data_IF_274675877067
#
_entry.id   IF_274675877067
#
_cell.length_a   1.000
_cell.length_b   1.000
_cell.length_c   1.000
_cell.angle_alpha   90.00
_cell.angle_beta   90.00
_cell.angle_gamma   90.00
#
_symmetry.space_group_name_H-M   'P 1'
#
loop_
_entity.id
_entity.type
_entity.pdbx_description
1 polymer ?
#
# COMPACT_ATOMS: atom_id res chain seq x y z
N UNK A 1 -3.74 36.25 -20.21
CA UNK A 1 -3.24 37.36 -20.78
C UNK A 1 -1.80 37.40 -20.21
N UNK A 2 -0.95 37.11 -20.48
CA UNK A 2 0.21 38.04 -21.12
C UNK A 2 1.39 37.36 -21.45
N UNK A 3 1.65 36.88 -22.80
CA UNK A 3 2.93 36.47 -23.35
C UNK A 3 3.87 36.99 -23.68
N UNK A 4 5.28 37.67 -23.34
CA UNK A 4 6.19 38.48 -24.32
C UNK A 4 7.50 37.02 -24.76
N UNK A 5 7.42 37.08 -25.66
CA UNK A 5 8.67 36.41 -26.12
C UNK A 5 10.07 37.50 -26.34
N UNK A 6 11.56 36.89 -25.94
CA UNK A 6 12.45 37.86 -26.65
C UNK A 6 13.53 37.09 -27.23
N UNK A 7 13.58 37.47 -28.27
CA UNK A 7 15.00 37.15 -28.90
C UNK A 7 16.00 37.74 -29.79
N UNK A 8 17.10 37.66 -29.81
CA UNK A 8 18.38 37.63 -31.25
C UNK A 8 19.25 38.43 -30.46
N UNK A 9 20.57 38.72 -30.40
CA UNK A 9 20.55 38.57 -32.09
C UNK A 9 22.60 38.25 -31.76
N UNK A 10 22.67 37.86 -32.91
CA UNK A 10 24.22 37.56 -33.31
C UNK A 10 25.27 38.27 -33.63
N UNK A 11 26.99 38.47 -33.65
CA UNK A 11 27.48 39.06 -34.17
C UNK A 11 28.73 38.36 -34.64
N UNK A 12 29.02 38.74 -35.92
CA UNK A 12 30.20 38.14 -37.10
C UNK A 12 31.25 38.96 -36.76
N UNK A 13 32.52 38.77 -36.54
CA UNK A 13 33.74 39.76 -37.19
C UNK A 13 34.69 39.13 -37.64
N UNK A 14 34.94 38.78 -38.59
CA UNK A 14 36.07 38.47 -39.57
C UNK A 14 37.00 39.79 -39.20
N UNK A 15 38.43 39.42 -38.96
CA UNK A 15 39.65 39.76 -39.36
C UNK A 15 40.47 38.71 -39.62
N UNK A 16 41.35 39.47 -41.02
CA UNK A 16 42.20 38.40 -41.57
C UNK A 16 43.73 39.73 -41.54
N UNK A 17 45.15 38.32 -40.83
CA UNK A 17 46.16 38.89 -40.84
C UNK A 17 47.30 38.15 -41.24
N UNK A 18 47.50 38.32 -42.52
CA UNK A 18 49.04 37.66 -43.31
C UNK A 18 50.23 38.18 -42.32
N UNK A 19 51.02 37.02 -42.08
CA UNK A 19 52.47 37.45 -41.66
C UNK A 19 53.22 35.87 -41.59
N UNK A 20 53.83 35.78 -42.17
CA UNK A 20 54.81 34.77 -43.02
C UNK A 20 56.17 34.82 -41.76
N UNK A 21 56.84 33.71 -41.45
CA UNK A 21 57.80 34.04 -40.78
C UNK A 21 58.29 32.26 -40.61
N UNK A 22 59.09 31.63 -41.04
CA UNK A 22 59.71 30.54 -41.25
C UNK A 22 60.67 30.32 -40.43
N UNK A 23 61.03 29.58 -38.68
CA UNK A 23 62.24 29.09 -38.42
C UNK A 23 62.07 27.99 -37.72
N UNK A 24 62.90 27.33 -38.78
CA UNK A 24 62.60 25.59 -38.27
C UNK A 24 63.85 25.74 -36.75
N UNK A 25 63.16 25.31 -35.92
CA UNK A 25 63.75 24.88 -34.40
C UNK A 25 62.92 23.63 -34.42
N UNK A 26 64.80 22.47 -34.56
CA UNK A 26 63.98 21.04 -34.42
C UNK A 26 64.06 20.73 -33.07
N UNK A 27 62.99 20.61 -32.51
CA UNK A 27 62.38 20.40 -31.28
C UNK A 27 62.24 18.47 -31.07
N UNK A 28 63.41 18.38 -30.08
CA UNK A 28 63.58 17.19 -29.76
C UNK A 28 62.89 16.61 -28.92
N UNK A 29 61.81 15.33 -28.98
CA UNK A 29 61.14 14.98 -28.87
C UNK A 29 61.00 14.51 -27.59
N UNK A 30 60.49 14.69 -26.58
CA UNK A 30 60.50 14.91 -24.91
C UNK A 30 59.46 13.14 -25.15
N UNK A 31 59.66 12.40 -24.28
CA UNK A 31 59.12 11.24 -24.32
C UNK A 31 57.46 11.45 -23.54
N UNK A 32 56.57 11.48 -24.30
CA UNK A 32 55.08 11.88 -23.59
C UNK A 32 55.28 10.78 -22.47
N UNK A 33 54.98 11.32 -21.56
CA UNK A 33 54.02 10.76 -20.64
C UNK A 33 53.10 10.40 -20.53
N UNK A 34 53.16 9.19 -21.17
CA UNK A 34 51.77 8.32 -21.12
C UNK A 34 50.79 8.67 -20.20
N UNK A 35 49.78 9.75 -20.63
CA UNK A 35 48.78 9.82 -19.67
C UNK A 35 48.07 8.61 -19.28
N UNK A 36 48.24 8.01 -18.45
CA UNK A 36 47.21 6.83 -17.87
C UNK A 36 46.23 7.60 -17.34
N UNK A 37 45.28 7.13 -18.36
CA UNK A 37 43.74 7.35 -18.05
C UNK A 37 43.33 6.05 -17.10
N UNK A 38 43.06 6.96 -15.66
CA UNK A 38 42.82 6.29 -14.73
C UNK A 38 41.41 5.78 -15.08
N UNK A 39 41.55 4.41 -15.36
CA UNK A 39 40.09 3.44 -15.59
C UNK A 39 39.05 3.89 -14.22
N UNK A 40 38.12 4.29 -14.98
CA UNK A 40 36.91 4.74 -13.89
C UNK A 40 36.57 3.79 -13.22
N UNK A 41 37.03 3.29 -11.90
CA UNK A 41 36.69 2.13 -11.31
C UNK A 41 35.04 1.67 -11.05
N UNK A 42 34.97 0.08 -11.81
CA UNK A 42 33.88 -0.28 -11.85
C UNK A 42 32.92 -0.24 -11.05
N UNK A 43 31.65 -0.56 -11.03
CA UNK A 43 30.59 -0.51 -10.00
C UNK A 43 29.86 -1.20 -10.12
N UNK A 44 29.66 -1.95 -9.34
CA UNK A 44 28.69 -3.25 -8.74
C UNK A 44 27.34 -2.79 -10.03
N UNK A 45 27.14 -3.88 -10.38
CA UNK A 45 25.34 -3.46 -10.76
C UNK A 45 24.73 -4.85 -9.92
N UNK A 46 23.59 -4.62 -9.52
CA UNK A 46 22.57 -4.91 -8.72
C UNK A 46 21.18 -4.73 -9.25
N UNK A 47 20.81 -6.19 -9.20
CA UNK A 47 19.39 -6.31 -9.68
C UNK A 47 18.61 -7.09 -8.21
N UNK A 48 17.51 -6.40 -8.44
CA UNK A 48 16.23 -7.01 -7.22
C UNK A 48 15.27 -7.20 -7.92
N UNK A 49 14.69 -8.13 -6.98
CA UNK A 49 13.04 -8.19 -7.16
C UNK A 49 12.46 -8.54 -6.17
N UNK A 50 10.99 -8.05 -5.73
CA UNK A 50 9.90 -8.90 -4.40
C UNK A 50 8.96 -9.78 -4.91
N UNK A 51 8.85 -10.92 -4.02
CA UNK A 51 7.91 -11.46 -4.77
C UNK A 51 5.74 -10.93 -4.57
N UNK A 52 5.86 -10.32 -3.92
CA UNK A 52 4.63 -9.52 -3.45
C UNK A 52 4.55 -7.96 -3.14
N UNK A 53 4.05 -7.08 -3.53
CA UNK A 53 4.14 -5.73 -3.49
C UNK A 53 2.78 -5.27 -2.84
N UNK A 54 1.75 -6.02 -2.79
CA UNK A 54 1.22 -5.70 -1.75
C UNK A 54 0.46 -6.32 -0.66
N UNK A 55 1.37 -7.43 0.25
CA UNK A 55 1.34 -8.55 1.08
C UNK A 55 0.44 -7.94 2.54
N UNK A 56 -0.67 -8.84 2.87
CA UNK A 56 -0.87 -8.64 4.12
C UNK A 56 0.15 -8.72 5.41
N UNK A 57 -0.38 -8.50 6.24
CA UNK A 57 0.46 -8.49 7.60
C UNK A 57 0.89 -9.16 8.50
N UNK A 58 1.54 -9.65 8.58
CA UNK A 58 2.55 -11.17 9.46
C UNK A 58 2.39 -12.19 7.95
N UNK A 59 2.76 -11.75 6.72
CA UNK A 59 3.13 -12.71 5.42
C UNK A 59 4.65 -12.25 5.30
N UNK A 60 5.33 -13.56 4.88
CA UNK A 60 6.68 -12.84 4.01
C UNK A 60 6.44 -12.66 2.78
N UNK A 61 7.69 -11.74 2.65
CA UNK A 61 7.98 -11.62 1.46
C UNK A 61 9.76 -12.22 0.98
N UNK A 62 9.89 -12.33 -0.10
CA UNK A 62 11.07 -13.19 -0.84
C UNK A 62 11.52 -11.90 -1.50
N UNK A 63 13.07 -11.44 -1.33
CA UNK A 63 13.71 -10.15 -2.32
C UNK A 63 14.11 -11.55 -2.92
N UNK A 64 14.69 -11.39 -3.93
CA UNK A 64 16.02 -11.85 -4.90
C UNK A 64 16.36 -11.14 -5.88
N UNK A 65 17.62 -11.13 -6.20
CA UNK A 65 18.56 -10.63 -7.29
C UNK A 65 19.89 -11.10 -7.82
N UNK A 66 20.91 -10.57 -8.31
CA UNK A 66 22.05 -10.83 -8.85
C UNK A 66 22.81 -8.75 -8.82
N UNK A 67 24.32 -10.06 -8.28
CA UNK A 67 25.19 -8.68 -8.63
C UNK A 67 26.05 -9.06 -9.70
N UNK A 68 26.68 -7.78 -10.38
CA UNK A 68 27.69 -8.21 -11.20
C UNK A 68 28.72 -7.19 -11.56
N UNK A 69 29.94 -7.62 -11.57
CA UNK A 69 30.41 -9.11 -11.26
C UNK A 69 30.06 -9.71 -9.85
N UNK A 70 30.04 -10.99 -9.40
CA UNK A 70 29.38 -11.74 -7.89
C UNK A 70 30.33 -12.55 -7.82
N UNK A 71 31.04 -12.68 -6.81
CA UNK A 71 31.84 -13.33 -6.25
C UNK A 71 31.11 -14.25 -5.02
N UNK A 72 31.04 -15.63 -5.23
CA UNK A 72 30.79 -16.36 -3.83
C UNK A 72 31.22 -16.17 -2.59
N UNK A 73 30.30 -16.04 -2.15
CA UNK A 73 30.54 -15.88 -0.18
C UNK A 73 30.80 -14.01 -0.48
N UNK A 74 30.68 -12.91 -0.73
CA UNK A 74 30.64 -11.78 -1.06
C UNK A 74 29.03 -11.39 -0.53
N UNK A 75 29.52 -10.20 0.83
CA UNK A 75 28.35 -9.99 1.43
C UNK A 75 27.52 -9.13 0.17
N UNK A 76 26.23 -9.67 0.76
CA UNK A 76 25.24 -8.08 0.46
C UNK A 76 23.94 -7.88 1.53
N UNK A 77 23.63 -6.67 1.84
CA UNK A 77 22.71 -6.30 2.70
C UNK A 77 21.42 -5.57 2.44
N UNK A 78 20.40 -6.14 2.56
CA UNK A 78 19.14 -5.54 2.30
C UNK A 78 19.14 -4.15 3.47
N UNK A 79 18.55 -3.54 2.47
CA UNK A 79 18.09 -2.49 3.65
C UNK A 79 16.92 -1.62 3.15
N UNK A 80 15.87 -1.03 4.20
CA UNK A 80 14.48 -0.82 4.05
C UNK A 80 14.50 0.57 4.71
N UNK A 81 13.20 1.07 4.45
CA UNK A 81 13.14 2.46 4.52
C UNK A 81 11.31 2.28 4.73
N UNK A 82 10.55 3.39 5.83
CA UNK A 82 9.26 3.08 5.77
C UNK A 82 8.96 5.11 4.73
N UNK A 83 7.71 4.94 4.52
CA UNK A 83 7.68 5.94 3.49
C UNK A 83 8.71 6.27 1.79
N UNK A 84 8.66 7.42 1.69
CA UNK A 84 9.46 7.61 0.43
C UNK A 84 10.84 8.33 0.94
N UNK A 85 11.08 9.43 2.33
CA UNK A 85 11.49 9.96 2.54
C UNK A 85 12.57 9.58 3.40
N UNK A 86 12.04 8.90 4.49
CA UNK A 86 12.40 8.07 5.77
C UNK A 86 14.17 7.71 5.18
N UNK A 87 15.21 7.56 6.52
CA UNK A 87 16.09 6.73 6.34
C UNK A 87 16.20 5.26 6.13
N UNK A 88 17.56 4.73 5.36
CA UNK A 88 17.92 3.78 5.07
C UNK A 88 18.67 3.08 5.97
N UNK A 89 17.60 1.66 6.75
CA UNK A 89 18.64 0.92 7.62
C UNK A 89 18.71 -0.31 7.45
N UNK A 90 19.50 -1.00 8.10
CA UNK A 90 19.86 -2.42 7.83
C UNK A 90 18.81 -3.04 7.94
N UNK A 91 18.27 -4.25 7.43
CA UNK A 91 16.81 -5.06 7.72
C UNK A 91 17.96 -6.36 7.56
N UNK A 92 19.05 -6.73 6.62
CA UNK A 92 19.33 -8.39 6.96
C UNK A 92 20.88 -7.97 6.19
N UNK A 93 21.26 -9.39 6.27
CA UNK A 93 22.41 -9.68 5.54
C UNK A 93 22.41 -11.03 4.54
N UNK A 94 22.62 -10.90 3.54
CA UNK A 94 22.93 -12.57 2.45
C UNK A 94 24.64 -12.40 2.34
N UNK A 95 24.78 -13.76 1.85
CA UNK A 95 26.51 -13.98 1.04
C UNK A 95 25.72 -14.35 -0.61
N UNK A 96 26.30 -13.79 -1.57
CA UNK A 96 26.30 -14.76 -3.24
C UNK A 96 26.61 -15.69 -3.60
N UNK A 97 25.77 -16.35 -3.90
CA UNK A 97 26.20 -17.90 -4.56
C UNK A 97 27.41 -17.97 -5.35
N UNK A 98 27.72 -18.85 -5.88
CA UNK A 98 28.25 -19.17 -7.13
C UNK A 98 28.08 -18.53 -8.80
N UNK A 99 26.81 -18.18 -8.45
CA UNK A 99 25.89 -17.23 -9.70
C UNK A 99 26.01 -16.29 -9.43
N UNK A 100 26.64 -15.39 -8.37
CA UNK A 100 26.32 -14.18 -7.81
C UNK A 100 24.68 -13.75 -7.72
N UNK A 101 24.21 -14.30 -7.37
CA UNK A 101 22.82 -14.71 -6.49
C UNK A 101 22.28 -14.76 -5.29
N UNK A 102 21.23 -13.59 -5.28
CA UNK A 102 20.97 -13.84 -3.83
C UNK A 102 19.77 -13.91 -2.97
N UNK A 103 19.59 -13.99 -1.63
CA UNK A 103 17.91 -13.68 -1.20
C UNK A 103 17.27 -13.86 0.06
N UNK A 104 16.89 -12.82 0.23
CA UNK A 104 15.98 -12.11 1.60
C UNK A 104 14.81 -13.20 1.59
N UNK A 105 14.45 -13.06 3.35
CA UNK A 105 13.24 -13.24 3.47
C UNK A 105 12.77 -12.46 4.62
N UNK A 106 11.62 -12.02 4.26
CA UNK A 106 11.62 -10.68 5.57
C UNK A 106 10.31 -10.73 5.53
N UNK A 107 9.37 -11.03 6.82
CA UNK A 107 8.53 -10.96 7.86
C UNK A 107 7.64 -9.43 7.27
N UNK A 108 6.63 -8.69 7.57
CA UNK A 108 6.13 -7.62 7.19
C UNK A 108 4.81 -7.86 8.65
N UNK A 109 5.51 -6.84 9.19
CA UNK A 109 4.92 -6.79 10.50
C UNK A 109 4.35 -6.08 10.89
N UNK A 110 3.82 -4.90 9.98
CA UNK A 110 3.34 -3.64 10.37
C UNK A 110 2.62 -3.30 8.77
N UNK A 111 1.35 -2.60 9.13
CA UNK A 111 0.51 -2.10 8.25
C UNK A 111 1.09 -0.49 7.67
N UNK A 112 2.12 -0.46 6.38
CA UNK A 112 2.61 0.61 5.77
C UNK A 112 3.55 0.00 4.68
N UNK A 113 2.76 1.50 4.17
CA UNK A 113 4.26 1.54 2.92
C UNK A 113 5.46 1.76 3.32
N UNK A 114 6.59 0.93 2.66
CA UNK A 114 7.57 0.93 3.25
C UNK A 114 8.83 0.40 1.59
N UNK A 115 10.06 0.60 1.70
CA UNK A 115 10.90 0.50 0.12
C UNK A 115 12.05 -0.48 0.77
N UNK A 116 12.26 -1.22 -0.49
CA UNK A 116 13.91 -2.06 -0.01
C UNK A 116 14.61 -2.17 -1.29
N UNK A 117 15.47 -2.14 -0.71
CA UNK A 117 17.04 -1.97 -1.98
C UNK A 117 18.28 -3.07 -1.27
N UNK A 118 18.61 -3.06 -2.09
CA UNK A 118 20.18 -4.12 -2.12
C UNK A 118 21.17 -3.21 -2.23
N UNK A 119 21.93 -3.39 -1.24
CA UNK A 119 23.58 -2.49 -1.22
C UNK A 119 24.80 -3.99 -1.85
N UNK A 120 25.50 -3.82 -2.62
CA UNK A 120 26.94 -4.43 -2.69
C UNK A 120 27.52 -3.30 -2.22
N UNK A 121 28.26 -3.74 -0.90
CA UNK A 121 29.25 -2.56 -0.33
C UNK A 121 30.54 -2.64 -1.28
N UNK A 122 31.01 -1.37 -1.35
CA UNK A 122 32.67 -1.30 -2.09
C UNK A 122 34.09 -2.76 -1.74
N UNK A 123 34.42 -3.18 -2.62
CA UNK A 123 35.46 -3.70 -2.12
C UNK A 123 36.92 -3.52 -3.15
N UNK A 124 37.71 -4.17 -3.07
CA UNK A 124 39.38 -3.65 -3.91
C UNK A 124 38.71 -3.41 -5.19
N UNK A 125 38.00 -4.56 -5.71
CA UNK A 125 37.44 -4.46 -7.12
C UNK A 125 36.50 -3.85 -7.79
N UNK A 126 35.20 -3.21 -6.96
CA UNK A 126 34.04 -2.66 -7.90
C UNK A 126 33.82 -1.45 -6.44
N UNK A 127 33.49 -0.06 -7.03
CA UNK A 127 32.79 0.53 -6.23
C UNK A 127 31.99 0.06 -5.97
N UNK A 128 30.68 0.46 -4.61
CA UNK A 128 29.14 0.01 -4.42
C UNK A 128 28.56 0.14 -5.10
N UNK A 129 27.25 -0.89 -5.52
CA UNK A 129 26.13 -0.98 -6.12
C UNK A 129 24.83 -1.21 -5.41
N UNK A 130 23.83 -0.56 -5.75
CA UNK A 130 22.40 0.07 -5.22
C UNK A 130 21.64 -1.18 -6.16
N UNK A 131 20.80 -1.50 -5.94
CA UNK A 131 19.31 -2.14 -6.68
C UNK A 131 18.52 -0.65 -6.78
N UNK A 132 17.70 -0.75 -7.73
CA UNK A 132 16.41 -0.05 -7.83
C UNK A 132 15.42 -0.27 -6.82
N UNK A 133 14.65 0.76 -5.71
CA UNK A 133 13.76 0.78 -4.80
C UNK A 133 12.78 -0.03 -5.23
N UNK A 134 12.60 -1.37 -4.40
CA UNK A 134 11.37 -1.93 -4.20
C UNK A 134 10.04 -1.79 -3.54
N UNK A 135 8.91 -1.21 -3.95
CA UNK A 135 7.63 -0.64 -3.04
C UNK A 135 7.30 -2.02 -2.49
N UNK A 136 6.84 -1.53 -1.31
CA UNK A 136 5.79 -2.41 -0.74
C UNK A 136 5.07 -2.06 0.13
N UNK A 137 3.48 -2.09 -0.32
CA UNK A 137 2.77 -1.69 0.82
C UNK A 137 1.75 -2.87 1.33
N UNK A 138 1.86 -2.67 2.62
CA UNK A 138 1.32 -4.05 3.73
C UNK A 138 0.14 -3.53 3.82
N UNK A 139 -0.68 -4.35 4.06
CA UNK A 139 -2.35 -4.19 4.15
C UNK A 139 -2.65 -5.24 5.49
N UNK A 140 -3.54 -4.77 6.14
CA UNK A 140 -3.91 -5.41 7.48
C UNK A 140 -5.62 -4.99 7.65
N UNK A 141 -6.22 -6.08 8.21
CA UNK A 141 -7.50 -6.21 8.92
C UNK A 141 -7.96 -4.79 9.87
N UNK A 142 -9.01 -4.43 9.71
CA UNK A 142 -9.05 -3.25 11.54
C UNK A 142 -10.70 -3.26 11.50
N UNK A 143 -11.12 -3.24 12.43
CA UNK A 143 -12.22 -3.38 12.93
C UNK A 143 -13.04 -1.77 12.30
N UNK A 144 -13.66 -1.93 10.93
CA UNK A 144 -15.10 -1.01 10.61
C UNK A 144 -15.55 0.08 11.73
N UNK A 145 -15.82 -0.58 12.87
CA UNK A 145 -16.20 0.24 14.00
C UNK A 145 -14.59 0.62 15.16
N UNK A 146 -13.49 0.23 14.41
CA UNK A 146 -12.87 1.29 15.11
C UNK A 146 -12.16 2.28 14.09
N UNK A 147 -13.10 3.11 13.09
CA UNK A 147 -13.13 4.39 12.68
C UNK A 147 -14.33 4.96 12.90
N UNK A 148 -13.51 6.53 12.75
CA UNK A 148 -14.84 7.34 13.70
C UNK A 148 -16.08 7.37 12.29
N UNK A 149 -16.91 7.31 12.41
CA UNK A 149 -18.22 7.75 11.54
C UNK A 149 -17.94 9.21 11.11
N UNK A 150 -18.70 9.28 9.96
CA UNK A 150 -18.95 10.53 9.10
C UNK A 150 -20.42 11.02 9.30
N UNK A 151 -21.25 9.87 9.03
CA UNK A 151 -22.42 10.02 9.25
C UNK A 151 -23.30 9.19 10.10
N UNK A 152 -24.42 9.89 10.75
CA UNK A 152 -25.11 9.12 11.47
C UNK A 152 -26.53 9.04 11.45
N UNK A 153 -27.99 8.54 10.87
CA UNK A 153 -28.64 8.83 10.97
C UNK A 153 -29.91 7.96 11.95
N UNK A 154 -29.59 7.40 12.52
CA UNK A 154 -29.87 6.49 13.39
C UNK A 154 -28.93 6.13 14.98
N UNK A 155 -29.15 6.43 16.11
CA UNK A 155 -28.22 5.24 16.64
C UNK A 155 -28.37 3.73 16.79
N UNK A 156 -26.66 3.50 16.61
CA UNK A 156 -26.33 2.18 16.82
C UNK A 156 -25.32 1.99 17.66
N UNK A 157 -25.46 0.56 18.32
CA UNK A 157 -24.72 0.33 18.95
C UNK A 157 -23.08 -0.37 18.51
N UNK A 158 -22.15 -0.38 19.76
CA UNK A 158 -20.74 -0.91 18.42
C UNK A 158 -20.29 -2.33 20.10
N UNK A 159 -20.60 -3.19 19.79
CA UNK A 159 -20.54 -4.07 20.71
C UNK A 159 -20.58 -5.73 20.46
N UNK A 160 -20.16 -6.73 21.55
CA UNK A 160 -21.01 -8.43 21.19
C UNK A 160 -22.06 -8.26 20.69
N UNK A 161 -22.40 -9.17 19.51
CA UNK A 161 -23.70 -9.58 19.48
C UNK A 161 -24.15 -11.03 18.90
N UNK A 162 -24.88 -12.04 19.20
CA UNK A 162 -25.25 -13.09 18.74
C UNK A 162 -26.15 -12.93 17.62
N UNK A 163 -26.07 -13.47 16.49
CA UNK A 163 -26.36 -13.87 15.16
C UNK A 163 -26.43 -14.93 14.97
N UNK A 164 -27.94 -15.40 14.78
CA UNK A 164 -28.28 -16.93 14.66
C UNK A 164 -27.32 -18.16 15.34
N UNK A 165 -27.27 -17.66 16.15
CA UNK A 165 -26.22 -18.66 17.44
C UNK A 165 -25.07 -18.27 17.16
N UNK A 166 -24.46 -17.69 16.72
CA UNK A 166 -22.64 -17.41 16.78
C UNK A 166 -22.66 -15.91 17.07
N UNK A 167 -21.74 -15.60 18.18
CA UNK A 167 -21.45 -14.45 18.68
C UNK A 167 -20.12 -13.44 17.69
N UNK A 168 -20.29 -12.44 17.03
CA UNK A 168 -19.79 -11.98 16.78
C UNK A 168 -19.02 -10.46 17.58
N UNK A 169 -17.97 -9.95 17.72
CA UNK A 169 -16.88 -8.83 18.18
C UNK A 169 -17.36 -7.39 17.32
N UNK A 170 -17.20 -6.70 18.14
CA UNK A 170 -17.12 -4.96 17.29
C UNK A 170 -18.26 -5.05 16.47
N UNK A 171 -19.01 -5.20 16.58
CA UNK A 171 -20.26 -5.70 15.68
C UNK A 171 -21.11 -4.14 15.72
N UNK A 172 -22.06 -3.67 14.74
CA UNK A 172 -22.50 -2.28 14.66
C UNK A 172 -24.14 -3.43 15.01
N UNK A 173 -24.87 -2.55 15.51
CA UNK A 173 -26.01 -3.28 16.06
C UNK A 173 -27.12 -1.80 15.94
N UNK A 174 -27.80 -2.29 15.27
CA UNK A 174 -29.34 -1.22 14.98
C UNK A 174 -29.96 -0.70 16.54
N UNK A 175 -30.34 0.23 16.70
CA UNK A 175 -31.12 0.51 18.20
C UNK A 175 -32.90 -0.21 17.41
N UNK A 176 -33.30 -0.06 18.15
CA UNK A 176 -35.57 -0.31 17.77
C UNK A 176 -35.75 1.03 17.24
N UNK A 177 -35.23 1.22 15.72
CA UNK A 177 -35.69 2.33 15.11
C UNK A 177 -35.82 1.70 14.17
N UNK A 178 -37.06 2.35 12.95
CA UNK A 178 -37.76 1.64 11.63
C UNK A 178 -36.20 1.43 10.57
N UNK A 179 -35.40 2.66 10.29
CA UNK A 179 -34.45 2.73 9.53
C UNK A 179 -33.42 3.51 10.56
N UNK A 180 -32.14 3.67 9.78
CA UNK A 180 -31.26 4.29 9.92
C UNK A 180 -29.85 3.66 9.04
N UNK A 181 -28.52 4.71 9.67
CA UNK A 181 -27.89 4.34 8.21
C UNK A 181 -26.33 4.65 9.85
N UNK A 182 -25.10 4.45 9.19
CA UNK A 182 -23.82 4.91 9.55
C UNK A 182 -23.06 4.64 8.61
N UNK A 183 -21.76 5.82 8.52
CA UNK A 183 -21.23 5.66 7.22
C UNK A 183 -19.36 6.32 7.56
N UNK A 184 -18.92 5.52 7.08
CA UNK A 184 -17.34 5.76 7.80
C UNK A 184 -16.44 5.79 6.18
N UNK A 185 -15.33 6.76 6.50
CA UNK A 185 -14.56 6.68 4.83
C UNK A 185 -13.56 6.05 5.21
N UNK A 186 -12.92 5.39 4.38
CA UNK A 186 -11.96 4.15 4.09
C UNK A 186 -10.79 4.90 3.14
N UNK A 187 -11.16 6.21 2.37
CA UNK A 187 -10.16 7.18 2.23
C UNK A 187 -9.32 6.49 0.92
N UNK A 188 -10.07 5.65 0.00
CA UNK A 188 -9.31 4.69 -1.43
C UNK A 188 -8.35 3.84 -0.45
N UNK A 189 -7.38 3.51 0.44
CA UNK A 189 -6.57 2.64 0.73
C UNK A 189 -7.23 1.47 1.54
N UNK A 190 -7.97 0.99 0.84
CA UNK A 190 -8.75 -0.48 1.36
C UNK A 190 -9.25 -1.06 -0.19
N UNK A 191 -8.81 -2.44 0.54
CA UNK A 191 -9.30 -3.23 -0.77
C UNK A 191 -10.38 -4.30 -0.77
N UNK A 192 -10.54 -4.62 0.50
CA UNK A 192 -11.38 -6.00 0.96
C UNK A 192 -12.64 -4.94 2.21
N UNK A 193 -13.75 -5.38 2.13
CA UNK A 193 -14.39 -5.37 3.43
C UNK A 193 -15.70 -7.08 3.74
N UNK A 194 -15.31 -7.23 5.06
CA UNK A 194 -15.68 -8.56 5.41
C UNK A 194 -16.56 -8.12 6.40
N UNK A 195 -17.96 -9.33 6.85
CA UNK A 195 -18.71 -8.77 7.99
C UNK A 195 -19.16 -10.19 7.77
N UNK A 196 -20.41 -10.31 9.12
CA UNK A 196 -21.55 -11.35 8.69
C UNK A 196 -23.26 -9.84 9.21
N UNK A 197 -23.71 -10.59 8.04
CA UNK A 197 -25.22 -9.78 8.08
C UNK A 197 -26.22 -10.73 8.50
N UNK A 198 -27.47 -9.97 9.54
CA UNK A 198 -28.64 -11.09 10.08
C UNK A 198 -29.21 -10.05 11.21
N UNK A 199 -30.17 -10.62 12.19
CA UNK A 199 -30.77 -10.08 13.37
C UNK A 199 -30.13 -10.29 14.47
N UNK A 200 -30.03 -9.68 15.53
CA UNK A 200 -29.52 -9.85 17.09
C UNK A 200 -30.84 -11.43 17.27
N UNK A 201 -30.33 -12.42 17.85
CA UNK A 201 -30.99 -13.59 18.28
C UNK A 201 -31.76 -13.17 19.63
N UNK A 202 -31.84 -12.04 19.74
CA UNK A 202 -32.88 -11.67 20.91
C UNK A 202 -33.84 -10.53 20.32
N UNK A 203 -33.79 -10.65 19.36
CA UNK A 203 -35.34 -9.89 18.44
C UNK A 203 -36.08 -10.70 18.10
N UNK A 204 -37.50 -10.61 18.56
CA UNK A 204 -38.72 -11.08 17.95
C UNK A 204 -38.43 -12.15 16.95
N UNK A 205 -39.08 -13.26 16.79
CA UNK A 205 -39.40 -14.31 15.79
C UNK A 205 -39.91 -14.44 14.72
N UNK A 206 -40.73 -13.40 14.76
CA UNK A 206 -41.57 -13.22 13.36
C UNK A 206 -40.79 -11.55 13.12
N UNK A 207 -40.18 -10.85 13.35
CA UNK A 207 -39.46 -9.76 12.95
C UNK A 207 -38.34 -10.48 11.83
N UNK A 208 -38.37 -9.04 10.92
CA UNK A 208 -37.59 -9.22 9.62
C UNK A 208 -36.41 -7.94 9.72
N UNK A 209 -35.56 -7.63 9.02
CA UNK A 209 -34.56 -6.66 9.04
C UNK A 209 -34.17 -7.00 7.44
N UNK A 210 -33.77 -5.49 7.49
CA UNK A 210 -33.34 -5.43 5.84
C UNK A 210 -31.63 -4.69 6.01
N UNK A 211 -30.35 -5.01 5.41
CA UNK A 211 -29.82 -4.32 5.34
C UNK A 211 -29.23 -4.39 4.45
N UNK A 212 -28.39 -3.39 4.04
CA UNK A 212 -28.14 -2.72 2.43
C UNK A 212 -26.21 -1.67 2.73
N UNK A 213 -25.58 -2.31 1.91
CA UNK A 213 -24.15 -1.81 2.13
C UNK A 213 -23.80 -1.10 0.93
N UNK A 214 -23.41 0.51 0.71
CA UNK A 214 -23.49 0.82 0.05
C UNK A 214 -21.49 1.08 -0.17
N UNK A 215 -21.29 1.26 -1.22
CA UNK A 215 -19.60 1.84 -1.70
C UNK A 215 -19.77 3.03 -2.76
N UNK A 216 -19.13 4.26 -2.01
CA UNK A 216 -19.89 5.55 -2.33
C UNK A 216 -21.22 5.68 -2.58
N UNK A 217 -21.78 6.07 -3.68
CA UNK A 217 -23.02 5.83 -3.81
C UNK A 217 -23.52 4.77 -4.46
N UNK A 218 -23.19 3.18 -4.83
CA UNK A 218 -23.63 2.15 -5.35
C UNK A 218 -23.87 1.17 -4.60
N UNK A 219 -24.75 0.82 -4.15
CA UNK A 219 -25.49 -0.47 -3.72
C UNK A 219 -24.30 -1.73 -3.74
N UNK A 220 -23.57 -1.98 -2.80
CA UNK A 220 -22.47 -3.37 -3.00
C UNK A 220 -23.23 -4.74 -2.93
N UNK A 221 -24.32 -4.53 -1.14
CA UNK A 221 -24.94 -5.94 -1.17
C UNK A 221 -26.60 -5.20 -0.51
N UNK A 222 -27.10 -5.99 -0.51
CA UNK A 222 -28.75 -6.03 0.18
C UNK A 222 -29.13 -7.38 0.20
N UNK A 223 -29.83 -7.53 1.55
CA UNK A 223 -30.56 -9.19 1.90
C UNK A 223 -31.30 -8.42 3.29
N UNK A 224 -32.64 -9.45 3.25
CA UNK A 224 -33.30 -9.38 4.10
C UNK A 224 -33.54 -10.47 4.96
N UNK A 225 -33.41 -11.02 6.65
CA UNK A 225 -33.33 -11.20 7.23
C UNK A 225 -34.62 -12.07 8.43
N UNK A 226 -34.87 -13.26 8.54
CA UNK A 226 -35.45 -13.25 9.87
C UNK A 226 -34.55 -13.72 11.21
N UNK A 227 -34.63 -13.88 12.08
CA UNK A 227 -34.18 -14.00 13.57
C UNK A 227 -32.85 -15.50 13.02
N UNK A 228 -33.44 -16.23 12.45
CA UNK A 228 -32.57 -17.60 12.33
C UNK A 228 -31.97 -17.36 10.90
N UNK A 229 -31.78 -15.99 10.42
CA UNK A 229 -30.85 -16.18 9.27
C UNK A 229 -30.24 -15.34 9.01
N UNK A 230 -29.11 -15.75 8.53
CA UNK A 230 -27.66 -15.04 8.20
C UNK A 230 -26.99 -14.89 7.41
N UNK A 231 -25.89 -13.85 7.05
CA UNK A 231 -25.05 -14.51 5.75
C UNK A 231 -23.70 -13.48 5.87
N UNK A 232 -22.42 -14.17 5.24
CA UNK A 232 -21.25 -13.75 4.89
C UNK A 232 -21.58 -12.64 3.87
N UNK A 233 -20.90 -11.35 4.37
CA UNK A 233 -20.57 -10.28 3.27
C UNK A 233 -19.04 -9.95 3.07
N UNK A 234 -18.75 -10.44 1.86
CA UNK A 234 -17.88 -9.80 1.48
C UNK A 234 -17.70 -8.72 0.02
N UNK A 235 -16.96 -7.89 0.04
CA UNK A 235 -17.09 -6.01 -0.68
C UNK A 235 -15.67 -6.29 -1.21
N UNK A 236 -15.63 -5.85 -2.68
CA UNK A 236 -14.22 -5.04 -3.27
C UNK A 236 -14.33 -3.70 -3.08
N UNK A 237 -13.03 -3.39 -1.86
CA UNK A 237 -13.46 -1.79 -1.57
C UNK A 237 -12.04 -1.24 -2.30
N UNK A 238 -11.65 -1.36 -3.72
CA UNK A 238 -10.66 -1.09 -4.72
C UNK A 238 -11.15 -0.17 -5.11
N UNK A 239 -10.28 1.56 -4.72
CA UNK A 239 -10.82 2.85 -5.11
C UNK A 239 -11.96 2.92 -4.48
N UNK A 240 -12.38 2.24 -3.69
CA UNK A 240 -13.80 3.17 -2.66
C UNK A 240 -13.38 3.78 -1.73
N UNK A 241 -13.99 5.06 -1.58
CA UNK A 241 -13.47 6.18 -0.51
C UNK A 241 -14.62 5.81 1.10
N UNK A 242 -16.55 5.70 0.43
CA UNK A 242 -16.65 5.65 2.05
C UNK A 242 -17.67 4.54 1.79
N UNK A 243 -18.08 3.67 2.88
CA UNK A 243 -18.83 2.64 3.40
C UNK A 243 -20.28 3.15 4.22
N UNK A 244 -21.40 2.77 3.50
CA UNK A 244 -22.28 3.44 4.18
C UNK A 244 -23.17 2.00 4.70
N UNK A 245 -23.54 2.01 5.60
CA UNK A 245 -24.59 0.68 5.64
C UNK A 245 -25.65 1.35 6.88
N UNK A 246 -26.71 0.92 6.11
CA UNK A 246 -28.14 0.89 5.92
C UNK A 246 -28.98 -0.04 6.29
N UNK A 247 -29.95 0.33 7.42
CA UNK A 247 -30.61 -0.57 7.84
C UNK A 247 -32.37 -0.41 7.91
N UNK A 248 -33.12 -1.30 7.85
CA UNK A 248 -34.63 -1.23 7.92
C UNK A 248 -35.26 -2.51 8.62
N UNK A 249 -35.78 -1.87 10.02
CA UNK A 249 -36.63 -3.35 10.47
C UNK A 249 -37.59 -3.22 10.76
N UNK A 250 -38.41 -4.19 10.63
CA UNK A 250 -39.48 -4.58 10.20
C UNK A 250 -40.56 -5.24 11.71
N UNK A 251 -41.26 -4.61 12.18
CA UNK A 251 -42.27 -5.68 13.02
C UNK A 251 -43.23 -6.24 12.58
N UNK A 252 -43.93 -7.04 12.89
CA UNK A 252 -44.65 -7.73 12.27
C UNK A 252 -46.12 -7.71 12.98
N UNK A 253 -45.41 -7.40 14.56
CA UNK A 253 -46.82 -7.15 15.05
C UNK A 253 -47.54 -5.96 15.30
N UNK A 254 -49.03 -5.62 14.70
CA UNK A 254 -49.22 -4.45 14.52
C UNK A 254 -49.63 -3.61 15.56
N UNK A 255 -48.86 -2.73 16.76
CA UNK A 255 -49.48 -1.86 17.21
C UNK A 255 -48.15 -1.11 17.62
N UNK A 256 -48.04 -0.13 17.55
CA UNK A 256 -46.87 0.99 17.91
C UNK A 256 -46.74 1.45 19.03
N UNK A 257 -47.39 0.38 20.34
CA UNK A 257 -46.41 0.35 21.55
C UNK A 257 -45.47 -0.93 21.92
N UNK A 258 -45.16 -2.12 20.72
CA UNK A 258 -44.51 -2.77 20.58
C UNK A 258 -42.93 -2.51 20.04
N UNK A 259 -42.12 -1.30 20.02
CA UNK A 259 -41.13 -0.92 19.70
C UNK A 259 -39.97 -2.00 19.78
N UNK A 260 -40.31 -2.77 20.61
CA UNK A 260 -39.02 -4.23 20.59
C UNK A 260 -38.88 -4.97 19.45
N UNK A 261 -38.73 -3.94 18.47
CA UNK A 261 -38.16 -4.56 16.45
C UNK A 261 -37.36 -5.13 16.50
N UNK A 262 -37.24 -5.26 15.73
CA UNK A 262 -35.87 -6.04 14.70
C UNK A 262 -34.74 -5.55 14.65
N UNK A 263 -33.85 -6.01 15.83
CA UNK A 263 -32.34 -5.46 15.71
C UNK A 263 -31.19 -6.53 14.17
N UNK A 264 -31.26 -5.22 13.77
CA UNK A 264 -30.36 -5.71 12.48
C UNK A 264 -28.93 -5.33 12.77
N UNK A 265 -28.36 -6.44 12.51
CA UNK A 265 -26.88 -6.44 13.03
C UNK A 265 -25.84 -6.65 11.81
N UNK A 266 -24.89 -6.24 12.14
CA UNK A 266 -23.90 -6.51 11.04
C UNK A 266 -22.68 -6.79 11.92
N UNK A 267 -22.21 -8.48 12.05
CA UNK A 267 -21.42 -8.86 13.19
C UNK A 267 -19.66 -8.52 12.43
N UNK A 268 -18.81 -8.53 13.26
CA UNK A 268 -17.46 -8.36 13.06
C UNK A 268 -16.94 -7.47 11.78
N UNK A 269 -17.82 -6.25 11.66
CA UNK A 269 -17.32 -5.62 10.28
C UNK A 269 -15.92 -5.22 10.36
N UNK A 270 -14.99 -5.92 9.11
CA UNK A 270 -13.85 -5.35 8.98
C UNK A 270 -13.31 -5.19 7.68
N UNK A 271 -12.21 -4.01 7.38
CA UNK A 271 -11.50 -3.84 6.35
C UNK A 271 -10.41 -3.97 6.17
N UNK A 272 -9.89 -4.49 5.01
CA UNK A 272 -8.05 -5.02 4.36
C UNK A 272 -8.03 -3.41 3.75
N UNK A 273 -6.97 -2.78 4.85
CA UNK A 273 -6.64 -1.45 4.52
C UNK A 273 -4.70 -1.29 4.67
N UNK A 274 -4.17 -0.44 4.24
CA UNK A 274 -2.78 0.35 4.04
C UNK A 274 -2.76 1.62 4.63
N UNK A 275 -2.80 1.70 5.85
CA UNK A 275 -3.04 3.22 6.34
C UNK A 275 -1.33 3.87 6.70
#
# INVERSE_FOLDING_TARGET
MRIRPIAAAAAVTLLAGLGTAVTTTSSQAVPGAAATTAAKAAKYEVTATVSRTEPEQGEKITIRGTVAPGEKGAEVVLQKRYGTTGKWTKADTDTLNGKGKFKFSEKVDSVRFRQYRVLKPADDKAKSGKSKKLGVTVFGWRALTSLDPVAVTATSEVGSVGINGNTYEQSIVATPVNSGSIAYNVTRGCKSFQGHAGLKDTSPLTATGDIKILTDTTQAYANSFGVTQSAPVSLDLTGVFRITVEWTSHNTAGTEEDQSGALVALGTPRVLCSF
#
